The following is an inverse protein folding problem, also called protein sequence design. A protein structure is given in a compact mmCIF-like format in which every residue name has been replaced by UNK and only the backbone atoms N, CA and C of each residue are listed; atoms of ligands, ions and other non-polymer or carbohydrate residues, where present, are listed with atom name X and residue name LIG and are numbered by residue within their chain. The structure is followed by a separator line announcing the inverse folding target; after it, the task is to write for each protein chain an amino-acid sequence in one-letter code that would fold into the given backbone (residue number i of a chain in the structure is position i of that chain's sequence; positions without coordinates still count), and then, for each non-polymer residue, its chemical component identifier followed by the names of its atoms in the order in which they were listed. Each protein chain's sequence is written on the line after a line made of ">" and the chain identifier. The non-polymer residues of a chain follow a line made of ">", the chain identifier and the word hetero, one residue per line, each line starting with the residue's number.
data_IF_438033261106
#
_entry.id   IF_438033261106
#
_cell.length_a   1.000
_cell.length_b   1.000
_cell.length_c   1.000
_cell.angle_alpha   90.00
_cell.angle_beta   90.00
_cell.angle_gamma   90.00
#
_symmetry.space_group_name_H-M   'P 1'
#
loop_
_entity.id
_entity.type
_entity.pdbx_description
1 polymer ?
#
# COMPACT_ATOMS: atom_id res chain seq x y z
N UNK A 1 11.48 -1.37 6.20
CA UNK A 1 10.50 -2.08 4.99
C UNK A 1 9.97 -0.59 4.70
N UNK A 2 9.64 -0.38 3.30
CA UNK A 2 8.28 0.86 2.93
C UNK A 2 7.35 0.68 2.79
N UNK A 3 6.19 1.04 3.50
CA UNK A 3 4.52 0.78 3.66
C UNK A 3 4.11 2.02 3.05
N UNK A 4 3.30 1.80 2.20
CA UNK A 4 1.78 2.89 1.58
C UNK A 4 1.02 3.42 1.68
N UNK A 5 0.69 4.25 2.80
CA UNK A 5 -0.43 4.97 3.31
C UNK A 5 -1.09 5.71 2.35
N UNK A 6 -2.47 6.10 2.49
CA UNK A 6 -3.29 7.38 2.01
C UNK A 6 -2.77 8.68 2.84
N UNK A 7 -2.29 9.76 2.16
CA UNK A 7 -2.06 10.85 2.23
C UNK A 7 -3.09 11.53 2.89
N UNK A 8 -3.11 11.94 4.30
CA UNK A 8 -4.25 12.88 5.02
C UNK A 8 -4.40 13.96 4.58
N UNK A 9 -3.80 14.41 3.96
CA UNK A 9 -3.83 15.71 3.49
C UNK A 9 -3.49 16.80 1.97
N UNK A 10 -3.66 15.09 1.12
CA UNK A 10 -3.64 15.40 -0.43
C UNK A 10 -3.73 14.27 -1.18
N UNK A 11 -4.24 13.62 -2.26
CA UNK A 11 -4.23 12.80 -2.93
C UNK A 11 -2.81 11.59 -3.03
N UNK A 12 -3.13 10.61 -3.40
CA UNK A 12 -2.34 9.54 -3.49
C UNK A 12 -1.88 9.34 -2.23
N UNK A 13 -0.74 8.07 -2.48
CA UNK A 13 -0.22 7.29 -1.46
C UNK A 13 1.35 7.80 -0.87
N UNK A 14 1.51 7.67 0.60
CA UNK A 14 2.66 8.03 1.23
C UNK A 14 3.71 7.06 1.74
N UNK A 15 4.93 7.00 1.40
CA UNK A 15 5.66 6.01 1.93
C UNK A 15 5.91 6.12 3.17
N UNK A 16 5.89 5.22 4.12
CA UNK A 16 5.82 5.09 5.44
C UNK A 16 7.21 4.10 5.95
N UNK A 17 8.84 4.64 6.54
CA UNK A 17 9.48 3.58 6.94
C UNK A 17 8.60 2.71 8.22
N UNK A 18 9.44 1.70 8.11
CA UNK A 18 8.78 0.72 9.23
C UNK A 18 10.07 -0.26 9.88
N UNK A 19 10.64 -0.86 10.36
CA UNK A 19 11.46 -2.22 10.78
C UNK A 19 10.36 -3.50 10.99
N UNK A 20 11.20 -4.17 10.42
CA UNK A 20 9.90 -5.35 10.64
C UNK A 20 11.43 -6.54 11.01
N UNK A 21 10.80 -7.55 11.36
CA UNK A 21 11.88 -8.67 11.74
C UNK A 21 12.46 -9.29 10.29
N UNK A 22 13.84 -9.44 10.31
CA UNK A 22 13.98 -10.45 9.12
C UNK A 22 13.91 -11.68 9.26
N UNK A 23 13.10 -12.32 7.98
CA UNK A 23 12.83 -13.90 7.91
C UNK A 23 13.58 -14.21 6.48
N UNK A 24 14.66 -15.33 6.63
CA UNK A 24 14.72 -15.94 5.12
C UNK A 24 14.33 -16.47 4.26
N UNK A 25 12.97 -16.86 4.73
CA UNK A 25 11.73 -16.80 3.81
C UNK A 25 11.05 -15.70 3.18
N UNK A 26 10.74 -15.72 1.75
CA UNK A 26 10.45 -14.69 0.76
C UNK A 26 8.54 -14.58 1.78
N UNK A 27 8.10 -15.96 1.78
CA UNK A 27 6.58 -15.55 1.71
C UNK A 27 6.49 -15.12 2.88
N UNK A 28 6.94 -15.37 4.11
CA UNK A 28 7.22 -15.26 5.44
C UNK A 28 7.47 -13.87 5.41
N UNK A 29 8.18 -13.35 4.68
CA UNK A 29 8.92 -11.68 4.86
C UNK A 29 7.64 -11.13 4.19
N UNK A 30 7.09 -11.15 2.94
CA UNK A 30 6.14 -10.50 2.21
C UNK A 30 4.82 -11.01 3.42
N UNK A 31 4.66 -11.84 4.09
CA UNK A 31 2.95 -11.85 4.52
C UNK A 31 3.83 -10.43 5.60
N UNK A 32 4.51 -10.12 6.50
CA UNK A 32 4.88 -9.72 7.39
C UNK A 32 4.72 -8.23 7.22
N UNK A 33 5.32 -7.87 5.92
CA UNK A 33 4.53 -6.56 5.62
C UNK A 33 3.58 -6.36 5.31
N UNK A 34 2.79 -7.24 4.52
CA UNK A 34 1.44 -7.44 4.13
C UNK A 34 0.00 -6.78 5.67
N UNK A 35 0.69 -7.74 6.66
CA UNK A 35 0.12 -8.04 8.22
C UNK A 35 0.61 -6.18 8.92
N UNK A 36 1.93 -5.94 8.58
CA UNK A 36 2.06 -4.47 8.93
C UNK A 36 1.27 -3.31 8.31
N UNK A 37 0.92 -3.30 7.19
CA UNK A 37 0.01 -2.45 6.06
C UNK A 37 -1.08 -2.76 6.37
N UNK A 38 -1.69 -3.35 7.32
CA UNK A 38 -3.19 -3.74 7.64
C UNK A 38 -3.21 -3.49 8.79
N UNK A 39 -2.54 -2.98 9.71
CA UNK A 39 -2.25 -2.69 11.32
C UNK A 39 -2.40 -0.80 10.99
N UNK A 40 -1.73 -0.60 9.81
CA UNK A 40 -1.90 0.61 9.45
C UNK A 40 -0.95 1.87 9.95
N UNK A 41 -0.92 2.70 9.45
CA UNK A 41 -0.26 3.96 10.19
C UNK A 41 0.03 4.33 11.40
N UNK A 42 1.45 4.43 11.45
CA UNK A 42 2.36 5.12 12.86
C UNK A 42 2.69 6.24 12.58
N UNK A 43 2.39 7.15 11.65
CA UNK A 43 2.48 8.37 11.37
C UNK A 43 1.73 9.50 10.99
N UNK A 44 0.77 9.14 11.35
CA UNK A 44 -0.64 10.02 11.06
C UNK A 44 -1.15 9.87 9.54
N UNK A 45 -0.77 8.64 8.72
CA UNK A 45 -1.62 8.99 7.05
C UNK A 45 -2.76 7.94 7.28
N UNK A 46 -3.42 7.71 6.51
CA UNK A 46 -4.89 6.96 6.68
C UNK A 46 -4.46 5.47 6.14
N UNK A 47 -5.64 4.92 6.86
CA UNK A 47 -5.07 3.31 6.38
C UNK A 47 -5.63 3.02 5.39
N UNK A 48 -5.40 2.20 4.40
CA UNK A 48 -5.33 1.93 3.22
C UNK A 48 -6.25 0.93 3.26
N UNK A 49 -5.66 -0.41 4.50
CA UNK A 49 -7.18 -1.49 4.06
C UNK A 49 -7.72 -1.61 5.42
N UNK A 50 -9.20 -2.00 4.91
CA UNK A 50 -10.02 -1.83 5.96
C UNK A 50 -9.63 -2.22 7.33
N UNK A 51 -10.62 -1.85 7.87
CA UNK A 51 -10.43 -2.20 10.07
C UNK A 51 -10.58 -3.83 9.37
N UNK A 52 -10.48 -4.61 10.61
CA UNK A 52 -10.06 -6.28 10.34
C UNK A 52 -9.92 -6.94 9.26
N UNK A 53 -9.15 -6.24 8.30
CA UNK A 53 -8.94 -6.85 7.36
C UNK A 53 -7.63 -8.03 7.47
N UNK A 54 -7.26 -8.97 7.22
CA UNK A 54 -5.97 -9.68 7.48
C UNK A 54 -5.77 -10.25 6.45
N UNK A 55 -4.47 -11.04 6.41
CA UNK A 55 -3.84 -11.58 5.60
C UNK A 55 -3.77 -13.16 6.03
N UNK A 56 -4.29 -13.77 4.92
CA UNK A 56 -4.52 -15.39 5.03
C UNK A 56 -3.81 -15.97 4.95
N UNK A 57 -3.07 -16.14 3.45
CA UNK A 57 -1.97 -16.52 2.85
C UNK A 57 -1.06 -15.78 1.48
N UNK A 58 -0.02 -15.53 1.95
CA UNK A 58 0.97 -15.07 0.66
C UNK A 58 1.90 -16.38 0.03
N UNK A 59 1.99 -16.53 -1.04
CA UNK A 59 3.46 -17.20 -1.94
C UNK A 59 3.88 -16.70 -2.77
N UNK A 60 4.30 -16.94 -3.65
CA UNK A 60 5.48 -16.20 -4.90
C UNK A 60 5.52 -17.60 -5.56
N UNK A 61 5.01 -17.32 -6.87
CA UNK A 61 5.00 -17.95 -7.99
C UNK A 61 6.47 -17.57 -8.80
N UNK A 62 6.50 -18.59 -9.76
CA UNK A 62 7.19 -18.43 -10.89
C UNK A 62 6.83 -17.22 -11.15
N UNK A 63 8.21 -16.66 -12.01
CA UNK A 63 8.20 -15.25 -12.76
C UNK A 63 7.98 -13.75 -12.06
N UNK A 64 8.28 -13.68 -10.57
CA UNK A 64 8.10 -12.58 -9.89
C UNK A 64 6.40 -12.58 -9.64
N UNK A 65 5.60 -13.47 -9.49
CA UNK A 65 3.74 -13.03 -9.26
C UNK A 65 4.02 -13.55 -7.80
N UNK A 66 3.58 -12.63 -6.77
CA UNK A 66 3.00 -12.67 -5.70
C UNK A 66 1.79 -12.85 -5.38
N UNK A 67 1.30 -13.93 -5.09
CA UNK A 67 -0.56 -13.96 -4.39
C UNK A 67 -0.48 -14.04 -3.03
N UNK A 68 -1.62 -13.11 -3.10
CA UNK A 68 -1.96 -11.92 -1.76
C UNK A 68 -3.27 -12.73 -1.31
N UNK A 69 -3.63 -13.28 -0.26
CA UNK A 69 -5.10 -13.72 0.00
C UNK A 69 -5.30 -12.94 1.20
N UNK A 70 -6.91 -11.70 0.80
CA UNK A 70 -7.28 -11.26 2.14
C UNK A 70 -8.63 -11.45 2.21
N UNK A 71 -8.51 -11.34 3.89
CA UNK A 71 -9.63 -11.80 4.48
C UNK A 71 -11.08 -11.02 3.52
N UNK A 72 -12.38 -11.96 3.38
CA UNK A 72 -13.59 -11.04 3.21
C UNK A 72 -13.76 -9.36 3.71
N UNK A 73 -13.13 -8.93 4.87
CA UNK A 73 -13.05 -7.71 5.15
C UNK A 73 -12.88 -6.49 4.05
N UNK A 74 -11.12 -7.02 3.96
CA UNK A 74 -10.94 -6.58 2.26
C UNK A 74 -12.22 -5.77 1.70
N UNK A 75 -13.00 -6.70 1.47
CA UNK A 75 -14.53 -5.84 0.12
C UNK A 75 -14.95 -5.25 1.15
N UNK A 76 -16.11 -5.89 2.40
CA UNK A 76 -16.71 -5.40 2.67
C UNK A 76 -16.77 -4.55 3.75
N UNK A 77 -15.33 -4.14 3.93
CA UNK A 77 -14.74 -3.17 5.01
C UNK A 77 -14.93 -1.81 3.75
N UNK A 78 -14.66 -1.78 2.63
CA UNK A 78 -14.25 -0.47 1.71
C UNK A 78 -15.28 0.67 2.27
N UNK A 79 -14.65 1.52 2.35
CA UNK A 79 -15.48 2.96 1.88
C UNK A 79 -15.89 2.70 0.77
N UNK A 80 -17.01 3.42 0.10
CA UNK A 80 -17.34 3.62 -1.30
C UNK A 80 -17.06 4.00 -2.29
N UNK A 81 -16.68 4.08 -3.35
CA UNK A 81 -15.83 5.16 -4.42
C UNK A 81 -14.81 4.04 -5.06
N UNK A 82 -14.33 4.79 -6.39
CA UNK A 82 -13.12 4.03 -6.98
C UNK A 82 -12.15 4.41 -6.48
N UNK A 83 -11.62 5.50 -5.89
CA UNK A 83 -10.56 6.23 -5.25
C UNK A 83 -10.48 5.58 -4.04
N UNK A 84 -11.24 4.79 -3.35
CA UNK A 84 -10.67 4.37 -2.40
C UNK A 84 -10.45 2.47 -2.34
N UNK A 85 -10.88 1.85 -3.19
CA UNK A 85 -10.63 0.91 -4.25
C UNK A 85 -8.81 0.53 -4.47
N UNK A 86 -8.78 1.92 -5.16
CA UNK A 86 -7.62 1.97 -5.95
C UNK A 86 -6.56 2.45 -5.22
N UNK A 87 -6.71 2.98 -4.26
CA UNK A 87 -5.66 3.39 -3.42
C UNK A 87 -5.58 2.39 -2.19
N UNK A 88 -6.01 1.48 -1.82
CA UNK A 88 -5.93 -0.38 -1.16
C UNK A 88 -5.34 -0.82 -2.14
N UNK A 89 -6.03 -1.11 -3.17
CA UNK A 89 -5.40 -2.07 -4.11
C UNK A 89 -3.78 -1.87 -4.31
N UNK A 90 -3.61 -0.59 -4.68
CA UNK A 90 -2.10 -0.18 -5.29
C UNK A 90 -1.22 0.02 -3.66
N UNK A 91 -1.55 0.16 -2.77
CA UNK A 91 -1.19 0.13 -1.43
C UNK A 91 -0.10 -0.99 -1.15
N UNK A 92 -1.12 -2.16 -0.89
CA UNK A 92 -0.52 -3.34 -1.10
C UNK A 92 0.34 -3.86 -2.78
N UNK A 93 -0.06 -3.27 -3.59
CA UNK A 93 0.85 -3.85 -4.90
C UNK A 93 2.35 -2.71 -4.92
N UNK A 94 2.23 -1.53 -4.17
CA UNK A 94 3.74 -0.67 -4.65
C UNK A 94 4.47 -1.25 -3.42
N UNK A 95 3.73 -1.59 -2.36
CA UNK A 95 4.64 -1.50 -1.11
C UNK A 95 5.11 -3.15 -1.16
N UNK A 96 4.47 -4.84 -1.91
CA UNK A 96 5.39 -5.45 -2.06
C UNK A 96 6.19 -5.14 -3.17
N UNK A 97 5.97 -5.00 -3.98
CA UNK A 97 7.53 -4.49 -5.39
C UNK A 97 8.20 -3.28 -5.21
N UNK A 98 7.71 -2.69 -4.09
CA UNK A 98 9.16 -1.53 -3.66
C UNK A 98 9.76 -2.25 -2.77
N UNK A 99 9.74 -2.93 -2.00
CA UNK A 99 10.33 -3.91 -0.64
C UNK A 99 10.85 -5.63 -1.59
N UNK A 100 10.21 -5.94 -2.44
CA UNK A 100 10.64 -7.51 -2.95
C UNK A 100 11.26 -7.34 -4.45
N UNK A 101 12.26 -7.02 -4.72
CA UNK A 101 13.23 -6.86 -5.95
C UNK A 101 12.84 -8.36 -7.31
N UNK A 102 12.48 -9.55 -6.28
CA UNK A 102 12.26 -10.41 -6.86
C UNK A 102 10.67 -10.49 -7.16
N UNK A 103 9.91 -10.06 -6.85
CA UNK A 103 8.44 -9.48 -7.10
C UNK A 103 8.23 -8.55 -8.71
N UNK A 104 7.77 -8.59 -8.78
CA UNK A 104 7.06 -7.74 -10.05
C UNK A 104 5.70 -7.45 -10.79
N UNK A 105 5.22 -8.38 -10.30
CA UNK A 105 3.56 -7.87 -10.18
C UNK A 105 3.21 -8.60 -8.82
N UNK A 106 1.46 -8.26 -8.56
CA UNK A 106 1.30 -8.60 -7.59
C UNK A 106 -0.20 -9.32 -7.77
N UNK A 107 -0.94 -10.49 -7.37
CA UNK A 107 -2.23 -10.93 -7.63
C UNK A 107 -2.75 -10.85 -6.15
N UNK A 108 -4.09 -10.42 -6.47
CA UNK A 108 -4.93 -10.15 -5.59
C UNK A 108 -6.52 -11.12 -5.02
N UNK A 109 -6.46 -11.85 -4.09
CA UNK A 109 -7.31 -12.91 -3.99
C UNK A 109 -7.95 -12.48 -2.78
N UNK A 110 -9.59 -12.91 -2.35
CA UNK A 110 -9.85 -12.76 -1.33
C UNK A 110 -10.40 -13.84 -0.93
N UNK A 111 -10.48 -14.50 0.52
CA UNK A 111 -10.94 -15.96 0.79
C UNK A 111 -10.64 -16.63 0.16
N UNK A 112 -9.29 -16.98 -0.22
CA UNK A 112 -8.98 -17.66 -1.38
C UNK A 112 -10.01 -18.28 -2.63
N UNK A 113 -10.28 -17.23 -3.20
CA UNK A 113 -11.34 -16.73 -4.51
C UNK A 113 -10.89 -16.08 -4.68
N UNK A 114 -10.48 -16.33 -6.34
CA UNK A 114 -10.70 -15.27 -7.55
C UNK A 114 -11.80 -14.41 -7.51
N UNK A 115 -11.05 -13.04 -7.36
CA UNK A 115 -11.83 -11.95 -6.89
C UNK A 115 -11.89 -10.91 -8.66
N UNK A 116 -12.85 -10.32 -9.33
CA UNK A 116 -12.27 -9.47 -10.46
C UNK A 116 -12.35 -8.01 -10.14
N UNK A 117 -12.76 -7.53 -8.68
CA UNK A 117 -12.84 -6.70 -8.40
C UNK A 117 -12.79 -6.87 -6.69
N UNK A 118 -12.45 -5.66 -5.93
CA UNK A 118 -12.48 -5.64 -4.57
C UNK A 118 -14.20 -4.73 -4.15
N UNK A 119 -14.53 -3.61 -5.35
CA UNK A 119 -15.60 -2.76 -4.98
C UNK A 119 -15.97 -2.48 -6.33
N UNK A 120 -15.48 -3.02 -7.14
CA UNK A 120 -15.96 -2.86 -8.82
C UNK A 120 -15.49 -1.90 -9.76
N UNK A 121 -14.43 -1.43 -9.05
CA UNK A 121 -13.41 -0.17 -9.79
C UNK A 121 -11.94 -0.57 -10.42
N UNK A 122 -11.57 -1.28 -9.83
CA UNK A 122 -10.14 -2.58 -10.06
C UNK A 122 -10.02 -3.45 -10.52
N UNK A 123 -9.53 -3.69 -12.18
CA UNK A 123 -9.60 -5.09 -12.18
C UNK A 123 -8.51 -5.89 -11.11
N UNK A 124 -8.64 -6.85 -10.64
CA UNK A 124 -7.75 -8.18 -10.01
C UNK A 124 -8.47 -9.67 -10.58
N UNK A 125 -8.39 -9.66 -11.77
CA UNK A 125 -8.77 -10.53 -12.63
C UNK A 125 -7.06 -10.94 -13.37
N UNK A 126 -6.37 -10.36 -12.76
CA UNK A 126 -4.85 -10.62 -13.37
C UNK A 126 -4.02 -9.54 -12.81
N UNK A 127 -2.46 -10.68 -11.96
CA UNK A 127 -1.65 -9.79 -11.62
C UNK A 127 -1.28 -8.46 -11.91
N UNK A 128 -1.36 -7.62 -11.08
CA UNK A 128 -0.54 -5.98 -11.49
C UNK A 128 0.38 -5.53 -10.99
N UNK A 129 1.31 -5.35 -12.29
CA UNK A 129 2.24 -3.85 -12.09
C UNK A 129 1.86 -2.82 -10.35
N UNK A 130 3.08 -2.45 -10.42
CA UNK A 130 3.05 -1.22 -9.53
C UNK A 130 2.63 -0.26 -9.95
N UNK A 131 1.99 0.75 -9.50
CA UNK A 131 1.50 2.17 -9.97
C UNK A 131 2.35 3.76 -9.63
N UNK A 132 3.63 3.65 -9.76
CA UNK A 132 4.11 4.97 -8.58
C UNK A 132 3.69 6.35 -9.09
N UNK A 133 2.68 6.27 -9.90
CA UNK A 133 1.73 7.22 -10.50
C UNK A 133 1.43 8.16 -9.08
N UNK A 134 0.76 6.96 -8.44
CA UNK A 134 -0.08 7.07 -7.25
C UNK A 134 0.22 7.47 -5.95
N UNK A 135 1.56 7.89 -6.03
CA UNK A 135 2.64 8.18 -4.92
C UNK A 135 2.28 9.58 -4.65
N UNK A 136 1.62 10.26 -3.57
CA UNK A 136 1.59 11.35 -3.69
C UNK A 136 3.02 12.46 -3.67
N UNK A 137 2.40 13.28 -4.82
CA UNK A 137 3.31 14.75 -4.94
C UNK A 137 4.07 15.06 -3.72
N UNK A 138 5.72 15.24 -3.31
CA UNK A 138 6.04 15.60 -1.97
C UNK A 138 4.60 17.03 -2.09
N UNK A 139 4.86 17.53 -0.60
CA UNK A 139 4.15 18.86 -0.52
C UNK A 139 5.92 19.87 -0.57
N UNK A 140 5.16 20.92 -1.29
CA UNK A 140 6.19 21.75 -2.26
C UNK A 140 6.30 22.51 -0.48
N UNK A 141 8.02 22.64 -0.61
CA UNK A 141 8.25 23.17 0.64
C UNK A 141 7.99 24.70 0.82
N UNK A 142 7.51 25.15 1.55
CA UNK A 142 7.50 26.93 1.75
C UNK A 142 8.46 27.32 1.54
N UNK A 143 8.85 28.05 0.52
CA UNK A 143 10.05 29.12 0.31
C UNK A 143 10.21 29.58 1.36
N UNK A 144 11.93 29.02 1.14
CA UNK A 144 12.58 29.60 2.29
C UNK A 144 12.57 30.80 2.49
N UNK A 145 11.81 31.38 4.19
CA UNK A 145 11.37 32.45 4.73
C UNK A 145 12.64 33.95 4.13
N UNK A 146 12.15 34.76 3.87
CA UNK A 146 12.57 35.94 3.57
C UNK A 146 13.83 36.81 4.76
N UNK A 147 14.66 36.44 4.44
CA UNK A 147 15.62 37.11 5.29
C UNK A 147 14.94 38.42 5.94
N UNK A 148 14.54 38.31 7.38
CA UNK A 148 14.02 39.91 8.22
C UNK A 148 14.80 41.06 7.31
N UNK A 149 14.31 41.79 7.19
CA UNK A 149 14.83 43.01 6.91
C UNK A 149 15.83 43.86 8.26
N UNK A 150 17.04 43.81 7.75
CA UNK A 150 17.72 44.31 8.97
C UNK A 150 16.81 45.40 9.27
N UNK A 151 17.02 45.89 10.62
CA UNK A 151 16.41 46.81 11.68
C UNK A 151 16.73 48.09 11.05
N UNK A 152 15.96 49.00 10.73
CA UNK A 152 16.06 50.56 10.41
C UNK A 152 16.80 51.21 11.24
N UNK A 153 17.79 52.00 11.16
CA UNK A 153 18.31 52.70 12.18
C UNK A 153 19.51 53.01 12.00
#
# INVERSE_FOLDING_TARGET
>A
VRLYFEAPDREGLLPEERDVAFSGDLARQLRTVVEELAEGSTTGSVPTLPAGARVHEVFVQARGVAWVDLSSEATSGLPGGSKAELLTVYSVVNTIVTNFPAVSRVRIVVNDQPVTSLGGHVDLSRPLPPDMTLVALPTPEPPPAEPSPPPAG
#
